data_IF_677172482023
#
_entry.id   IF_677172482023
#
_cell.length_a   1.000
_cell.length_b   1.000
_cell.length_c   1.000
_cell.angle_alpha   90.00
_cell.angle_beta   90.00
_cell.angle_gamma   90.00
#
_symmetry.space_group_name_H-M   'P 1'
#
loop_
_entity.id
_entity.type
_entity.pdbx_description
1 polymer ?
#
# COMPACT_ATOMS: atom_id res chain seq x y z
N UNK A 1 -15.75 8.05 -12.13
CA UNK A 1 -14.96 8.85 -12.62
C UNK A 1 -13.86 7.38 -12.38
N UNK A 2 -12.75 7.62 -13.72
CA UNK A 2 -11.58 7.43 -13.90
C UNK A 2 -10.55 8.25 -12.19
N UNK A 3 -9.95 7.33 -11.51
CA UNK A 3 -9.30 7.92 -10.65
C UNK A 3 -7.92 8.64 -11.86
N UNK A 4 -7.50 9.72 -10.73
CA UNK A 4 -6.30 10.47 -11.52
C UNK A 4 -5.36 9.71 -11.75
N UNK A 5 -5.05 8.32 -11.11
CA UNK A 5 -3.54 7.76 -10.92
C UNK A 5 -4.10 6.48 -11.62
N UNK A 6 -3.21 5.75 -12.43
CA UNK A 6 -2.93 4.10 -12.37
C UNK A 6 -2.95 3.29 -11.03
N UNK A 7 -3.84 2.11 -11.30
CA UNK A 7 -3.37 1.33 -9.86
C UNK A 7 -2.50 -0.41 -10.76
N UNK A 8 -1.77 -0.79 -10.76
CA UNK A 8 -1.00 -1.93 -11.51
C UNK A 8 -0.81 -2.97 -9.81
N UNK A 9 -1.73 -4.19 -10.03
CA UNK A 9 -1.72 -5.62 -8.99
C UNK A 9 -0.24 -6.17 -9.55
N UNK A 10 0.37 -6.71 -8.61
CA UNK A 10 0.57 -7.84 -8.83
C UNK A 10 -0.50 -9.08 -8.51
N UNK A 11 -0.10 -10.35 -9.64
CA UNK A 11 -1.19 -10.98 -9.58
C UNK A 11 -1.61 -11.26 -8.14
N UNK A 12 -0.64 -12.26 -7.47
CA UNK A 12 -0.93 -12.91 -5.94
C UNK A 12 -2.20 -12.16 -5.31
N UNK A 13 -1.61 -10.37 -4.84
CA UNK A 13 -2.06 -9.10 -4.50
C UNK A 13 -3.29 -9.28 -4.92
N UNK A 14 -3.80 -9.38 -6.33
CA UNK A 14 -5.01 -9.12 -6.86
C UNK A 14 -6.43 -10.35 -6.20
N UNK A 15 -5.46 -11.71 -6.49
CA UNK A 15 -6.48 -12.72 -6.59
C UNK A 15 -6.80 -12.80 -5.15
N UNK A 16 -5.50 -12.46 -3.44
CA UNK A 16 -6.44 -12.25 -2.51
C UNK A 16 -7.42 -10.92 -2.20
N UNK A 17 -6.89 -9.83 -3.07
CA UNK A 17 -7.98 -8.95 -2.81
C UNK A 17 -9.30 -9.63 -3.41
N UNK A 18 -9.62 -9.88 -4.17
CA UNK A 18 -10.84 -10.77 -4.55
C UNK A 18 -11.38 -11.54 -4.09
N UNK A 19 -10.64 -11.93 -2.96
CA UNK A 19 -11.59 -12.99 -2.06
C UNK A 19 -12.15 -12.62 -0.60
N UNK A 20 -11.95 -11.24 -0.33
CA UNK A 20 -11.72 -10.20 0.60
C UNK A 20 -14.01 -9.87 0.50
N UNK A 21 -14.73 -9.64 1.88
CA UNK A 21 -15.52 -9.47 1.95
C UNK A 21 -15.52 -7.65 1.03
N UNK A 22 -16.96 -7.64 0.45
CA UNK A 22 -16.74 -6.63 -0.38
C UNK A 22 -16.58 -4.77 0.62
N UNK A 23 -16.69 -5.14 1.75
CA UNK A 23 -16.87 -3.99 2.74
C UNK A 23 -15.38 -3.71 2.62
N UNK A 24 -15.00 -5.01 3.29
CA UNK A 24 -12.91 -4.62 2.88
C UNK A 24 -12.34 -4.11 1.95
N UNK A 25 -12.76 -4.61 0.94
CA UNK A 25 -12.48 -4.39 -0.64
C UNK A 25 -12.66 -2.84 -0.65
N UNK A 26 -13.57 -2.27 -0.21
CA UNK A 26 -14.04 -1.15 -0.64
C UNK A 26 -13.52 0.14 0.54
N UNK A 27 -13.20 -0.65 1.76
CA UNK A 27 -12.20 0.38 2.72
C UNK A 27 -10.67 0.51 2.12
N UNK A 28 -10.30 -0.70 1.98
CA UNK A 28 -9.05 -0.32 1.29
C UNK A 28 -9.07 0.23 -0.12
N UNK A 29 -9.75 0.11 -1.49
CA UNK A 29 -9.90 1.30 -2.61
C UNK A 29 -9.74 2.61 -1.78
N UNK A 30 -10.66 3.06 -1.22
CA UNK A 30 -11.41 4.17 -0.35
C UNK A 30 -9.92 4.64 0.21
N UNK A 31 -8.67 3.93 0.58
CA UNK A 31 -7.48 4.61 1.16
C UNK A 31 -6.70 4.62 -0.14
N UNK A 32 -6.42 4.31 -1.20
CA UNK A 32 -5.97 4.51 -2.14
C UNK A 32 -5.54 5.33 -3.18
N UNK A 33 -6.33 6.49 -2.49
CA UNK A 33 -6.02 7.86 -3.30
C UNK A 33 -5.05 8.89 -2.32
N UNK A 34 -5.43 8.53 -0.41
CA UNK A 34 -4.90 9.08 0.30
C UNK A 34 -3.05 8.59 -0.17
N UNK A 35 -2.69 6.98 -0.32
CA UNK A 35 -1.78 6.47 -0.97
C UNK A 35 -0.87 7.53 -2.15
N UNK A 36 -1.89 7.29 -2.87
CA UNK A 36 -1.13 8.17 -3.80
C UNK A 36 -1.29 9.31 -3.38
N UNK A 37 -1.40 10.28 -3.19
CA UNK A 37 -1.32 11.78 -2.32
C UNK A 37 0.11 11.61 -1.64
N UNK A 38 -0.37 10.92 -0.58
CA UNK A 38 1.45 11.00 0.51
C UNK A 38 2.75 10.39 -0.64
N UNK A 39 2.20 9.64 -1.50
CA UNK A 39 3.84 9.51 -2.01
C UNK A 39 3.89 10.25 -3.23
N UNK A 40 2.91 10.85 -4.00
CA UNK A 40 3.47 12.19 -4.55
C UNK A 40 4.40 13.28 -4.10
N UNK A 41 4.18 13.72 -2.94
CA UNK A 41 4.41 14.39 -2.04
C UNK A 41 6.06 13.60 -1.50
N UNK A 42 6.27 12.57 -1.42
CA UNK A 42 7.47 11.67 -1.14
C UNK A 42 8.71 11.70 -2.51
N UNK A 43 7.89 11.50 -3.27
CA UNK A 43 8.44 10.45 -4.79
C UNK A 43 9.50 12.35 -4.84
N UNK A 44 9.31 13.35 -5.31
CA UNK A 44 10.06 14.35 -5.53
C UNK A 44 11.65 14.83 -4.71
N UNK A 45 11.13 13.96 -3.32
CA UNK A 45 12.11 13.51 -2.18
C UNK A 45 13.15 12.50 -2.12
N UNK A 46 12.76 11.65 -3.38
CA UNK A 46 13.58 10.27 -3.37
C UNK A 46 14.87 10.33 -3.99
N UNK A 47 15.80 9.76 -3.24
CA UNK A 47 17.02 9.43 -4.14
C UNK A 47 17.17 9.22 -5.53
N UNK A 48 17.86 9.91 -5.76
CA UNK A 48 17.41 10.04 -7.54
C UNK A 48 17.85 8.39 -8.43
N UNK A 49 18.66 7.78 -7.69
CA UNK A 49 18.85 6.16 -8.12
C UNK A 49 17.54 4.78 -8.25
N UNK A 50 16.19 5.64 -7.73
CA UNK A 50 15.34 5.08 -6.81
C UNK A 50 14.37 5.43 -7.93
N UNK A 51 13.68 4.38 -8.72
CA UNK A 51 12.57 5.06 -9.56
C UNK A 51 11.27 5.09 -8.59
N UNK A 52 11.21 4.38 -7.36
CA UNK A 52 10.05 4.42 -6.75
C UNK A 52 9.95 4.46 -5.61
N UNK A 53 8.99 5.31 -4.71
CA UNK A 53 8.88 4.81 -3.32
C UNK A 53 7.83 4.40 -3.21
N UNK A 54 8.12 3.08 -2.35
CA UNK A 54 7.35 2.37 -1.10
C UNK A 54 6.63 2.18 0.23
N UNK A 55 5.97 1.52 0.39
CA UNK A 55 5.61 1.83 1.81
C UNK A 55 5.06 0.31 2.07
N UNK A 56 5.12 -0.56 3.46
CA UNK A 56 4.53 -1.80 4.12
C UNK A 56 3.18 -1.09 4.77
N UNK A 57 1.40 -1.20 4.35
CA UNK A 57 0.72 -0.58 5.34
C UNK A 57 -0.13 -2.07 5.42
N UNK A 58 -0.93 -1.56 6.85
CA UNK A 58 -1.87 -2.59 7.58
C UNK A 58 -3.01 -2.15 7.38
N UNK A 59 -4.12 -3.65 7.22
CA UNK A 59 -4.92 -3.26 7.55
C UNK A 59 -5.82 -4.01 8.51
N UNK A 60 -6.63 -3.54 9.49
CA UNK A 60 -7.50 -4.59 10.48
C UNK A 60 -9.05 -4.56 10.25
N UNK A 61 -9.75 -5.44 9.88
CA UNK A 61 -10.61 -6.00 9.66
C UNK A 61 -11.41 -7.01 10.90
N UNK A 62 -11.34 -6.58 12.29
CA UNK A 62 -11.59 -7.76 13.28
C UNK A 62 -13.17 -8.18 13.27
N UNK A 63 -14.10 -7.63 12.23
CA UNK A 63 -15.38 -8.26 12.13
C UNK A 63 -15.32 -9.67 11.72
N UNK A 64 -14.55 -9.40 10.80
CA UNK A 64 -14.38 -10.58 9.75
C UNK A 64 -12.82 -11.47 9.79
N UNK A 65 -12.29 -11.45 10.84
CA UNK A 65 -11.58 -12.10 11.75
C UNK A 65 -9.83 -11.56 10.54
N UNK A 66 -10.40 -10.46 9.84
CA UNK A 66 -9.23 -10.39 8.80
C UNK A 66 -7.84 -9.18 9.42
N UNK A 67 -6.66 -9.46 9.25
CA UNK A 67 -5.50 -8.73 9.15
C UNK A 67 -4.51 -8.93 8.26
N UNK A 68 -4.27 -7.78 7.22
CA UNK A 68 -3.85 -7.86 6.11
C UNK A 68 -2.15 -6.90 5.87
N UNK A 69 -1.67 -7.21 5.34
CA UNK A 69 -0.21 -6.39 4.88
C UNK A 69 -0.59 -6.14 3.12
N UNK A 70 -0.16 -5.29 3.24
CA UNK A 70 -0.12 -4.60 1.59
C UNK A 70 1.42 -4.22 1.37
N UNK A 71 1.80 -4.50 0.25
CA UNK A 71 2.92 -3.96 -0.15
C UNK A 71 2.51 -3.00 -1.47
N UNK A 72 2.99 -1.70 -0.73
CA UNK A 72 2.48 -0.22 -1.97
C UNK A 72 3.98 0.33 -2.44
N UNK A 73 3.92 0.59 -4.34
CA UNK A 73 5.16 1.43 -4.31
C UNK A 73 4.72 2.44 -5.17
N UNK A 74 5.10 3.29 -5.47
CA UNK A 74 4.35 4.17 -6.25
C UNK A 74 5.56 4.58 -7.20
N UNK A 75 5.18 4.93 -8.33
CA UNK A 75 6.01 5.62 -9.68
C UNK A 75 5.10 6.65 -10.51
N UNK A 76 5.72 7.37 -11.61
CA UNK A 76 5.11 8.33 -12.26
C UNK A 76 5.53 7.77 -13.59
N UNK A 77 4.80 7.60 -14.28
CA UNK A 77 5.11 7.59 -16.01
C UNK A 77 4.41 8.57 -17.09
N UNK A 78 5.49 10.00 -17.33
CA UNK A 78 4.85 11.01 -18.16
C UNK A 78 4.38 11.46 -17.17
N UNK A 79 4.11 11.89 -15.73
CA UNK A 79 3.82 12.81 -15.34
C UNK A 79 2.15 12.19 -14.66
N UNK A 80 1.85 10.95 -15.04
CA UNK A 80 0.66 10.03 -14.60
C UNK A 80 1.07 9.38 -13.35
N UNK A 81 0.26 9.64 -11.83
CA UNK A 81 1.08 8.77 -10.91
C UNK A 81 0.54 7.46 -10.83
N UNK A 82 1.54 6.17 -10.83
CA UNK A 82 0.97 5.16 -10.87
C UNK A 82 1.63 3.91 -9.59
N UNK A 83 0.43 3.36 -8.50
CA UNK A 83 0.15 2.98 -7.66
C UNK A 83 0.64 1.37 -8.01
N UNK A 84 1.93 0.80 -7.43
CA UNK A 84 1.61 -0.92 -7.90
C UNK A 84 1.56 -1.38 -6.20
N UNK A 85 0.52 -2.45 -6.50
CA UNK A 85 0.00 -2.97 -5.69
C UNK A 85 0.66 -4.36 -5.46
N UNK A 86 2.22 -4.39 -4.75
CA UNK A 86 2.84 -5.68 -4.90
C UNK A 86 2.86 -6.65 -4.07
N UNK A 87 2.16 -6.56 -2.81
CA UNK A 87 2.07 -7.84 -2.11
C UNK A 87 0.03 -7.19 -1.20
N UNK A 88 -0.33 -8.18 -1.41
CA UNK A 88 -1.49 -8.75 -0.02
C UNK A 88 -1.94 -9.78 0.51
N UNK A 89 -1.37 -9.81 1.66
CA UNK A 89 -1.32 -10.92 2.75
C UNK A 89 -1.80 -10.95 3.65
N UNK A 90 -2.88 -11.95 4.04
CA UNK A 90 -3.82 -12.06 5.34
C UNK A 90 -2.23 -12.81 6.39
N UNK A 91 -2.77 -12.20 7.28
CA UNK A 91 -1.68 -12.56 8.56
C UNK A 91 -2.82 -12.98 9.87
N UNK A 92 -2.18 -13.77 10.25
CA UNK A 92 -2.44 -14.39 11.82
C UNK A 92 -2.34 -12.84 13.10
N UNK A 93 -2.98 -12.28 13.75
CA UNK A 93 -2.78 -11.52 14.65
C UNK A 93 -1.38 -11.06 15.01
N UNK A 94 -0.76 -12.35 15.47
CA UNK A 94 0.64 -12.25 16.04
C UNK A 94 1.52 -11.93 14.98
N UNK A 95 1.31 -12.39 13.82
CA UNK A 95 2.29 -11.64 12.52
C UNK A 95 1.89 -10.36 12.22
N UNK A 96 0.81 -10.02 12.22
CA UNK A 96 0.59 -8.51 11.85
C UNK A 96 0.83 -7.22 13.06
N UNK A 97 0.98 -8.06 14.38
CA UNK A 97 1.48 -7.11 15.11
C UNK A 97 2.89 -7.27 15.32
N UNK A 98 3.69 -8.02 14.81
CA UNK A 98 4.79 -7.53 14.32
C UNK A 98 5.34 -7.30 12.97
N UNK A 99 4.57 -7.19 11.83
CA UNK A 99 5.17 -6.46 10.86
C UNK A 99 4.75 -5.03 11.12
N UNK A 100 3.70 -4.56 11.81
CA UNK A 100 3.89 -3.34 12.27
C UNK A 100 4.49 -2.77 13.12
N UNK A 101 5.23 -3.56 14.27
CA UNK A 101 6.76 -3.51 14.64
C UNK A 101 7.70 -3.47 14.10
N UNK A 102 8.07 -4.33 12.68
CA UNK A 102 8.98 -4.08 12.03
C UNK A 102 9.01 -2.67 11.26
N UNK A 103 8.06 -2.53 10.61
CA UNK A 103 7.65 -1.37 9.92
C UNK A 103 7.57 -0.08 10.58
N UNK A 104 7.50 0.28 11.55
CA UNK A 104 7.99 1.11 12.78
C UNK A 104 9.49 1.22 12.95
N UNK A 105 10.19 0.06 13.00
CA UNK A 105 11.86 0.43 13.32
C UNK A 105 12.45 0.82 12.29
N UNK A 106 11.83 0.58 10.97
CA UNK A 106 13.04 1.06 9.46
C UNK A 106 13.44 2.06 9.16
N UNK A 107 14.79 2.51 9.58
CA UNK A 107 15.06 3.99 9.96
C UNK A 107 14.91 4.57 8.28
N UNK A 108 14.96 4.07 7.22
CA UNK A 108 15.06 4.80 5.87
C UNK A 108 13.63 5.11 4.90
N UNK A 109 12.69 5.22 5.95
CA UNK A 109 11.95 5.93 5.25
C UNK A 109 11.97 8.02 5.83
N UNK A 110 12.09 8.43 4.56
CA UNK A 110 12.53 10.02 4.46
C UNK A 110 11.14 10.39 5.75
N UNK A 111 11.54 10.59 6.89
CA UNK A 111 10.33 11.09 7.44
C UNK A 111 10.32 12.68 7.64
N UNK A 112 9.54 13.62 7.06
CA UNK A 112 9.15 14.47 7.24
C UNK A 112 8.58 14.85 8.61
N UNK A 113 10.38 16.02 9.07
CA UNK A 113 10.27 16.55 10.23
C UNK A 113 8.88 17.50 9.62
#
# INVERSE_FOLDING_TARGET
MNPPFEIHWAEEARQTFDRLPQEVQNAFTGQLPGLVAHYSWLYPQRPEHLDVVGNKSHLQAPIYNLWLRMGTEYGEKGQVPILFVTELSELSPAEFEQSVQESRVTPDRINPR
#
